data_IF_228899952644
#
_entry.id   IF_228899952644
#
_cell.length_a   1.000
_cell.length_b   1.000
_cell.length_c   1.000
_cell.angle_alpha   90.00
_cell.angle_beta   90.00
_cell.angle_gamma   90.00
#
_symmetry.space_group_name_H-M   'P 1'
#
loop_
_entity.id
_entity.type
_entity.pdbx_description
1 polymer ?
#
# COMPACT_ATOMS: atom_id res chain seq x y z
N UNK A 1 -14.27 -20.79 -11.79
CA UNK A 1 -14.22 -19.59 -11.45
C UNK A 1 -12.86 -20.18 -10.91
N UNK A 2 -11.33 -18.83 -10.83
CA UNK A 2 -10.58 -18.62 -10.19
C UNK A 2 -10.05 -19.01 -9.34
N UNK A 3 -9.47 -19.89 -8.55
CA UNK A 3 -9.24 -19.81 -7.13
C UNK A 3 -9.31 -18.73 -6.19
N UNK A 4 -8.20 -17.87 -7.20
CA UNK A 4 -7.64 -16.54 -5.79
C UNK A 4 -8.19 -15.32 -7.22
N UNK A 5 -8.26 -14.19 -6.76
CA UNK A 5 -9.07 -13.38 -7.77
C UNK A 5 -8.64 -12.07 -6.91
N UNK A 6 -7.58 -11.68 -7.75
CA UNK A 6 -7.50 -9.91 -7.34
C UNK A 6 -8.73 -9.12 -7.52
N UNK A 7 -8.44 -8.10 -6.47
CA UNK A 7 -9.59 -7.15 -6.36
C UNK A 7 -8.60 -5.80 -6.03
N UNK A 8 -7.56 -5.62 -5.49
CA UNK A 8 -6.72 -4.73 -5.46
C UNK A 8 -5.24 -5.20 -5.59
N UNK A 9 -4.26 -4.01 -5.95
CA UNK A 9 -2.80 -4.89 -6.30
C UNK A 9 -2.29 -4.93 -5.36
N UNK A 10 -2.33 -5.41 -3.78
CA UNK A 10 -2.29 -5.89 -2.44
C UNK A 10 -3.20 -6.56 -1.93
N UNK A 11 -4.43 -6.93 -2.52
CA UNK A 11 -5.22 -7.71 -1.97
C UNK A 11 -5.94 -8.79 -3.01
N UNK A 12 -6.23 -10.22 -2.60
CA UNK A 12 -6.85 -11.20 -3.50
C UNK A 12 -7.46 -12.19 -2.64
N UNK A 13 -8.94 -12.10 -3.04
CA UNK A 13 -9.85 -12.80 -2.72
C UNK A 13 -9.47 -14.75 -2.77
N UNK A 14 -9.53 -15.42 -2.19
CA UNK A 14 -9.63 -16.66 -1.96
C UNK A 14 -10.62 -17.35 -1.54
N UNK A 15 -11.38 -18.24 -3.10
CA UNK A 15 -12.08 -19.31 -2.56
C UNK A 15 -11.45 -20.77 -2.17
N UNK A 16 -11.52 -21.31 -0.72
CA UNK A 16 -11.34 -22.49 -0.58
C UNK A 16 -11.76 -23.90 -1.66
N UNK A 17 -13.03 -23.68 -1.78
CA UNK A 17 -13.61 -24.41 -2.11
C UNK A 17 -13.24 -24.94 -3.82
N UNK A 18 -12.78 -23.67 -4.43
CA UNK A 18 -12.49 -23.71 -5.76
C UNK A 18 -10.71 -23.85 -5.85
N UNK A 19 -10.52 -23.68 -4.71
CA UNK A 19 -8.21 -23.84 -4.62
C UNK A 19 -8.47 -25.87 -4.05
N UNK A 20 -9.72 -26.06 -3.08
CA UNK A 20 -9.81 -27.76 -3.14
C UNK A 20 -10.24 -28.46 -4.20
N UNK A 21 -10.72 -27.68 -5.34
CA UNK A 21 -11.70 -28.49 -6.39
C UNK A 21 -12.51 -29.57 -6.10
N UNK A 22 -13.11 -28.89 -5.02
CA UNK A 22 -14.91 -29.30 -4.32
C UNK A 22 -15.69 -29.05 -5.22
N UNK A 23 -17.12 -30.06 -4.93
CA UNK A 23 -18.13 -30.16 -6.16
C UNK A 23 -18.60 -28.42 -4.82
N UNK A 24 -19.58 -27.67 -6.53
CA UNK A 24 -20.47 -26.59 -4.94
C UNK A 24 -21.25 -27.39 -4.42
N UNK A 25 -21.71 -27.13 -3.27
CA UNK A 25 -22.31 -27.21 -1.87
C UNK A 25 -21.61 -27.68 -0.84
N UNK A 26 -20.17 -28.82 -1.40
CA UNK A 26 -19.45 -29.26 -0.50
C UNK A 26 -18.92 -28.48 0.73
N UNK A 27 -19.32 -28.90 2.20
CA UNK A 27 -18.37 -28.05 2.90
C UNK A 27 -16.81 -28.71 2.88
N UNK A 28 -16.19 -27.10 2.61
CA UNK A 28 -14.66 -26.93 2.44
C UNK A 28 -14.22 -26.77 3.68
N UNK A 29 -13.21 -27.58 4.77
CA UNK A 29 -12.45 -27.11 5.56
C UNK A 29 -10.88 -26.42 5.50
N UNK A 30 -11.37 -25.40 6.07
CA UNK A 30 -9.75 -24.90 5.62
C UNK A 30 -8.89 -25.40 6.74
N UNK A 31 -7.63 -25.75 5.88
CA UNK A 31 -6.38 -26.63 6.41
C UNK A 31 -4.94 -25.97 6.26
N UNK A 32 -3.87 -26.02 6.66
CA UNK A 32 -2.79 -25.44 6.77
C UNK A 32 -2.50 -25.62 5.46
N UNK A 33 -2.59 -26.88 4.49
CA UNK A 33 -2.02 -26.74 3.25
C UNK A 33 -2.97 -25.86 2.24
N UNK A 34 -4.67 -25.69 2.41
CA UNK A 34 -5.23 -25.11 1.63
C UNK A 34 -5.08 -23.54 1.95
N UNK A 35 -4.55 -22.94 2.90
CA UNK A 35 -3.83 -21.98 3.54
C UNK A 35 -2.57 -21.79 2.47
N UNK A 36 -1.02 -22.71 2.42
CA UNK A 36 -0.43 -22.63 2.19
C UNK A 36 -0.39 -22.49 0.21
N UNK A 37 -1.29 -23.19 -0.16
CA UNK A 37 -1.60 -23.52 -1.65
C UNK A 37 -1.99 -22.02 -1.84
N UNK A 38 -2.69 -21.24 -1.33
CA UNK A 38 -3.75 -19.98 -1.52
C UNK A 38 -2.79 -18.78 -1.34
N UNK A 39 -1.62 -19.31 -0.15
CA UNK A 39 -0.54 -17.90 -0.69
C UNK A 39 0.74 -18.22 -1.74
N UNK A 40 0.51 -19.25 -2.25
CA UNK A 40 1.36 -19.58 -3.55
C UNK A 40 0.84 -19.46 -3.97
N UNK A 41 -0.30 -19.40 -4.79
CA UNK A 41 -1.36 -19.16 -5.81
C UNK A 41 -1.62 -17.73 -6.15
N UNK A 42 -1.27 -16.99 -4.78
CA UNK A 42 -1.10 -15.26 -4.60
C UNK A 42 0.36 -14.92 -4.98
N UNK A 43 1.44 -15.20 -4.39
CA UNK A 43 3.06 -15.33 -5.02
C UNK A 43 2.93 -15.53 -6.75
N UNK A 44 1.64 -16.35 -7.44
CA UNK A 44 2.60 -16.21 -9.05
C UNK A 44 1.64 -15.11 -9.72
N UNK A 45 0.81 -14.36 -8.45
CA UNK A 45 0.47 -12.91 -9.46
C UNK A 45 1.15 -11.67 -9.37
N UNK A 46 2.41 -11.77 -8.30
CA UNK A 46 3.70 -11.15 -8.03
C UNK A 46 4.11 -10.73 -9.28
N UNK A 47 3.76 -9.32 -10.13
CA UNK A 47 4.39 -9.10 -11.10
C UNK A 47 5.74 -8.38 -11.21
N UNK A 48 6.01 -7.76 -10.24
CA UNK A 48 7.58 -7.19 -9.69
C UNK A 48 8.68 -7.88 -10.18
N UNK A 49 9.19 -7.51 -10.88
CA UNK A 49 10.54 -7.68 -11.42
C UNK A 49 11.99 -6.69 -10.79
N UNK A 50 13.25 -7.32 -10.67
CA UNK A 50 14.40 -6.40 -10.83
C UNK A 50 14.87 -5.99 -11.93
N UNK A 51 15.94 -5.31 -11.86
CA UNK A 51 16.43 -4.64 -13.44
C UNK A 51 17.41 -6.10 -14.28
N UNK A 52 17.03 -6.74 -13.66
CA UNK A 52 17.81 -8.56 -14.47
C UNK A 52 16.64 -9.28 -14.94
N UNK A 53 15.41 -8.60 -14.72
CA UNK A 53 14.01 -9.45 -15.16
C UNK A 53 13.64 -10.09 -14.86
N UNK A 54 14.43 -10.65 -13.37
CA UNK A 54 13.70 -12.00 -12.52
C UNK A 54 12.42 -11.28 -11.68
N UNK A 55 11.70 -12.25 -11.18
CA UNK A 55 10.80 -11.87 -10.42
C UNK A 55 10.88 -11.71 -9.23
N UNK A 56 10.61 -10.28 -8.22
CA UNK A 56 11.14 -9.90 -6.84
C UNK A 56 9.56 -10.16 -6.12
N UNK A 57 10.09 -10.98 -5.49
CA UNK A 57 8.28 -11.58 -4.31
C UNK A 57 8.00 -10.85 -3.55
N UNK A 58 6.40 -10.30 -2.89
CA UNK A 58 6.45 -9.87 -1.71
C UNK A 58 6.92 -10.70 -0.36
N UNK A 59 7.61 -10.38 0.72
CA UNK A 59 8.23 -10.44 1.84
C UNK A 59 7.28 -10.80 2.98
N UNK A 60 5.87 -10.08 2.75
CA UNK A 60 4.87 -9.81 4.00
C UNK A 60 3.56 -10.93 3.15
N UNK A 61 2.89 -11.30 3.87
CA UNK A 61 1.53 -12.14 3.76
C UNK A 61 0.86 -12.01 4.91
N UNK A 62 0.11 -11.48 4.58
CA UNK A 62 -1.16 -11.80 5.91
C UNK A 62 -2.90 -12.64 5.25
N UNK A 63 -2.90 -13.50 5.81
CA UNK A 63 -3.85 -14.11 5.39
C UNK A 63 -4.98 -14.24 6.64
N UNK A 64 -6.14 -13.54 6.03
CA UNK A 64 -7.32 -13.37 6.71
C UNK A 64 -8.73 -14.66 6.34
N UNK A 65 -8.61 -14.93 7.28
CA UNK A 65 -9.64 -16.02 7.29
C UNK A 65 -11.30 -15.76 7.94
N UNK A 66 -12.42 -16.08 8.05
CA UNK A 66 -13.64 -16.41 8.27
C UNK A 66 -13.03 -16.57 9.79
N UNK A 67 -14.22 -16.48 10.82
CA UNK A 67 -13.62 -16.82 12.51
C UNK A 67 -13.77 -18.23 12.44
N UNK A 68 -15.00 -18.95 11.63
CA UNK A 68 -14.93 -20.19 11.91
C UNK A 68 -14.29 -21.13 11.64
N UNK A 69 -13.51 -20.58 10.65
CA UNK A 69 -12.05 -21.41 9.64
C UNK A 69 -11.24 -21.33 10.88
N UNK A 70 -10.57 -20.02 11.09
CA UNK A 70 -9.67 -19.21 11.95
C UNK A 70 -9.15 -20.32 13.15
N UNK A 71 -10.89 -20.66 14.10
CA UNK A 71 -10.50 -21.33 14.93
C UNK A 71 -10.28 -22.80 14.77
N UNK A 72 -10.59 -23.27 13.68
CA UNK A 72 -10.33 -24.70 13.45
C UNK A 72 -8.61 -24.65 13.25
N UNK A 73 -7.87 -23.43 13.03
CA UNK A 73 -5.90 -23.44 12.97
C UNK A 73 -5.71 -23.16 14.54
N UNK A 74 -6.43 -22.06 14.79
CA UNK A 74 -5.84 -21.41 16.02
C UNK A 74 -4.78 -21.87 16.61
N UNK A 75 -5.15 -23.12 17.30
CA UNK A 75 -4.33 -24.06 18.00
C UNK A 75 -2.98 -24.23 17.37
N UNK A 76 -2.92 -23.94 16.01
CA UNK A 76 -2.00 -24.76 15.16
C UNK A 76 -0.51 -23.46 14.68
N UNK A 77 -1.43 -22.29 15.25
CA UNK A 77 -1.12 -20.82 14.39
C UNK A 77 0.36 -20.56 14.11
N UNK A 78 1.31 -20.76 15.27
CA UNK A 78 2.64 -20.63 15.73
C UNK A 78 3.49 -21.45 14.66
N UNK A 79 2.82 -22.82 14.72
CA UNK A 79 3.82 -23.85 14.10
C UNK A 79 3.42 -23.76 12.36
N UNK A 80 2.40 -23.65 12.13
CA UNK A 80 1.79 -23.07 10.84
C UNK A 80 2.76 -22.04 10.03
N UNK A 81 2.12 -20.75 10.80
CA UNK A 81 3.10 -19.66 10.25
C UNK A 81 4.79 -20.05 9.67
N UNK A 82 5.48 -21.13 10.86
CA UNK A 82 6.97 -21.37 10.57
C UNK A 82 6.95 -22.21 9.64
N UNK A 83 6.41 -23.28 9.43
CA UNK A 83 6.21 -24.05 8.39
C UNK A 83 5.62 -23.56 6.78
N UNK A 84 4.92 -22.52 6.86
CA UNK A 84 4.59 -21.74 5.75
C UNK A 84 5.67 -20.84 5.70
N UNK A 85 6.75 -20.30 6.28
CA UNK A 85 7.58 -19.75 5.56
C UNK A 85 8.34 -20.14 5.03
N UNK A 86 8.72 -21.67 5.67
CA UNK A 86 9.85 -22.36 4.84
C UNK A 86 9.13 -22.76 3.54
N UNK A 87 7.57 -23.40 3.56
CA UNK A 87 7.06 -23.42 1.98
C UNK A 87 7.33 -22.56 0.89
N UNK A 88 6.94 -20.95 1.59
CA UNK A 88 7.26 -19.83 0.25
C UNK A 88 8.88 -19.67 -0.03
N UNK A 89 9.43 -19.71 1.23
CA UNK A 89 11.14 -20.08 0.33
C UNK A 89 11.42 -21.27 -0.09
N UNK A 90 11.12 -22.09 -0.40
CA UNK A 90 11.04 -23.17 -1.28
C UNK A 90 10.58 -22.90 -2.57
N UNK A 91 8.84 -22.00 -2.57
CA UNK A 91 8.17 -22.17 -3.82
C UNK A 91 9.18 -20.81 -4.25
N UNK A 92 9.51 -19.55 -3.71
CA UNK A 92 10.54 -18.74 -4.08
C UNK A 92 11.84 -18.83 -5.01
N UNK A 93 12.50 -20.39 -4.15
CA UNK A 93 13.63 -20.65 -4.91
C UNK A 93 13.34 -21.66 -6.35
N UNK A 94 12.19 -22.06 -6.41
CA UNK A 94 11.59 -23.00 -7.28
C UNK A 94 11.40 -22.39 -8.47
N UNK A 95 11.20 -20.76 -8.18
CA UNK A 95 10.59 -20.00 -9.21
C UNK A 95 11.96 -19.20 -9.86
N UNK A 96 13.26 -19.41 -8.76
CA UNK A 96 14.53 -18.41 -9.35
C UNK A 96 14.07 -16.75 -9.02
N UNK A 97 13.13 -16.42 -7.89
CA UNK A 97 12.79 -15.54 -7.47
C UNK A 97 13.54 -15.15 -6.44
N UNK A 98 13.77 -13.35 -6.54
CA UNK A 98 14.32 -12.74 -5.98
C UNK A 98 13.55 -12.16 -5.06
N UNK A 99 13.96 -12.49 -3.33
CA UNK A 99 13.53 -12.29 -2.29
C UNK A 99 13.90 -10.84 -1.56
N UNK A 100 13.03 -10.20 -0.98
CA UNK A 100 13.24 -9.26 -0.82
C UNK A 100 13.29 -9.01 0.89
N UNK A 101 13.91 -10.15 1.40
CA UNK A 101 14.00 -10.11 2.73
C UNK A 101 13.33 -11.57 2.94
N UNK A 102 13.26 -12.19 4.41
CA UNK A 102 12.54 -13.66 4.97
C UNK A 102 10.93 -13.23 4.85
N UNK A 103 10.35 -14.33 4.32
CA UNK A 103 8.65 -14.23 4.08
C UNK A 103 8.08 -13.82 5.67
N UNK A 104 7.55 -13.07 5.80
CA UNK A 104 6.41 -12.90 7.21
C UNK A 104 4.95 -13.42 6.19
N UNK A 105 4.78 -14.29 7.28
CA UNK A 105 3.27 -15.15 7.54
C UNK A 105 2.71 -14.60 7.96
N UNK A 106 1.62 -14.01 8.84
CA UNK A 106 0.08 -14.17 9.53
C UNK A 106 -0.86 -14.44 9.64
N UNK A 107 -1.33 -15.05 10.11
CA UNK A 107 -2.69 -15.90 9.88
C UNK A 107 -3.88 -14.99 10.80
N UNK A 108 -4.84 -14.27 10.59
CA UNK A 108 -5.53 -13.92 11.15
C UNK A 108 -7.17 -14.45 10.87
N UNK A 109 -8.01 -13.77 11.56
CA UNK A 109 -9.29 -13.66 11.50
C UNK A 109 -9.79 -12.73 10.83
N UNK A 110 -10.77 -12.78 10.43
CA UNK A 110 -11.87 -11.39 10.19
C UNK A 110 -12.70 -10.56 11.03
N UNK A 111 -12.11 -9.08 11.66
CA UNK A 111 -12.58 -9.17 13.09
C UNK A 111 -14.32 -8.31 12.84
N UNK A 112 -14.45 -8.21 11.40
CA UNK A 112 -15.53 -7.42 11.00
C UNK A 112 -17.05 -8.36 10.06
N UNK A 113 -16.22 -9.72 10.84
CA UNK A 113 -16.92 -10.84 10.52
C UNK A 113 -17.95 -10.52 8.87
N UNK A 114 -17.33 -9.91 8.36
CA UNK A 114 -17.84 -9.75 6.06
C UNK A 114 -17.73 -10.79 5.86
N UNK A 115 -16.71 -12.46 6.15
CA UNK A 115 -16.11 -13.23 5.37
C UNK A 115 -17.23 -14.09 5.84
N UNK A 116 -17.39 -14.72 4.79
CA UNK A 116 -18.08 -16.44 4.59
C UNK A 116 -17.38 -17.41 5.14
N UNK A 117 -17.96 -18.45 5.98
CA UNK A 117 -16.72 -19.73 5.57
C UNK A 117 -15.90 -20.65 4.22
N UNK A 118 -15.04 -20.75 4.30
CA UNK A 118 -14.72 -21.67 3.22
C UNK A 118 -14.55 -20.14 1.97
N UNK A 119 -14.22 -18.79 2.74
CA UNK A 119 -13.49 -17.50 2.39
C UNK A 119 -12.51 -17.30 2.95
N UNK A 120 -11.35 -16.43 2.16
CA UNK A 120 -10.47 -16.12 3.11
C UNK A 120 -10.12 -14.65 1.88
N UNK A 121 -8.88 -13.72 2.39
CA UNK A 121 -8.61 -12.84 1.87
C UNK A 121 -6.80 -13.09 1.86
N UNK A 122 -5.86 -12.62 0.97
CA UNK A 122 -4.60 -12.24 1.13
C UNK A 122 -4.18 -11.00 1.27
N UNK A 123 -3.22 -10.51 1.90
CA UNK A 123 -2.69 -9.32 1.85
C UNK A 123 -1.61 -9.27 1.88
N UNK A 124 -0.52 -8.63 0.93
CA UNK A 124 0.94 -8.74 0.31
C UNK A 124 1.44 -7.33 0.44
N UNK A 125 2.58 -7.15 0.66
CA UNK A 125 3.84 -5.95 0.92
C UNK A 125 4.79 -6.27 0.63
N UNK A 126 6.03 -5.28 0.50
CA UNK A 126 6.93 -5.36 0.74
C UNK A 126 7.50 -4.17 1.94
N UNK A 127 7.79 -5.32 3.10
CA UNK A 127 8.41 -4.41 4.27
C UNK A 127 10.07 -4.82 3.95
N UNK A 128 10.44 -3.59 4.02
CA UNK A 128 11.84 -2.99 4.04
C UNK A 128 12.99 -4.15 4.63
N UNK A 129 13.68 -4.75 4.95
CA UNK A 129 14.39 -5.42 5.29
C UNK A 129 16.21 -4.69 5.29
N UNK A 130 16.63 -4.96 5.80
CA UNK A 130 18.63 -4.59 6.02
C UNK A 130 19.14 -5.05 4.86
N UNK A 131 18.60 -6.45 3.88
CA UNK A 131 19.70 -6.59 2.82
C UNK A 131 19.21 -5.25 1.36
N UNK A 132 17.72 -5.42 1.61
CA UNK A 132 17.95 -3.40 0.97
C UNK A 132 18.23 -2.61 0.83
N UNK A 133 19.04 -2.31 2.18
CA UNK A 133 19.68 -0.92 2.88
C UNK A 133 21.04 -0.32 2.32
N UNK A 134 21.45 -1.55 1.78
CA UNK A 134 22.87 -1.18 1.22
C UNK A 134 22.90 -1.15 -0.59
N UNK A 135 23.36 0.05 -0.92
CA UNK A 135 23.74 -0.30 -2.15
C UNK A 135 25.13 -0.16 -2.90
N UNK A 136 24.62 -1.27 -3.60
CA UNK A 136 26.68 -2.03 -4.20
C UNK A 136 26.80 -0.63 -5.11
N UNK A 137 28.35 -0.63 -4.63
CA UNK A 137 29.29 0.18 -5.97
C UNK A 137 29.17 0.23 -7.01
N UNK A 138 28.53 0.58 -7.96
CA UNK A 138 28.47 0.29 -9.21
C UNK A 138 26.81 0.06 -9.50
N UNK A 139 26.00 -0.61 -9.20
CA UNK A 139 24.81 -0.64 -9.27
C UNK A 139 23.95 0.73 -9.05
N UNK A 140 22.74 0.82 -10.00
CA UNK A 140 21.83 1.61 -9.38
C UNK A 140 20.74 1.26 -8.82
N UNK A 141 20.68 1.79 -7.24
CA UNK A 141 20.07 1.06 -6.98
C UNK A 141 18.60 2.20 -6.16
N UNK A 142 17.25 1.88 -7.50
CA UNK A 142 16.04 2.78 -7.18
C UNK A 142 15.21 1.80 -5.71
N UNK A 143 15.10 2.92 -4.45
CA UNK A 143 13.95 3.02 -3.89
C UNK A 143 13.01 3.92 -4.37
N UNK A 144 11.68 2.77 -4.18
CA UNK A 144 10.57 3.01 -4.58
C UNK A 144 10.12 3.47 -2.65
N UNK A 145 10.17 4.76 -2.49
CA UNK A 145 9.96 4.95 -0.99
C UNK A 145 8.61 4.90 -1.01
N UNK A 146 7.33 3.94 -0.98
CA UNK A 146 6.00 4.45 -0.69
C UNK A 146 4.84 4.29 -1.86
N UNK A 147 4.56 3.29 -1.85
CA UNK A 147 2.98 3.37 -2.24
C UNK A 147 2.09 3.58 -3.54
N UNK A 148 2.48 4.29 -4.38
CA UNK A 148 2.45 4.76 -5.44
C UNK A 148 2.55 4.47 -6.99
N UNK A 149 2.66 3.17 -7.13
CA UNK A 149 3.04 2.50 -8.06
C UNK A 149 1.95 1.25 -8.51
N UNK A 150 0.77 1.70 -8.83
CA UNK A 150 -0.05 1.20 -8.98
C UNK A 150 -1.69 1.43 -10.49
N UNK A 151 -1.80 3.20 -9.89
CA UNK A 151 -3.17 3.34 -10.53
C UNK A 151 -2.80 4.39 -11.65
N UNK A 152 -1.48 5.09 -11.84
CA UNK A 152 -1.47 6.11 -12.63
C UNK A 152 -0.64 5.69 -14.42
N UNK A 153 -0.26 4.49 -14.07
CA UNK A 153 0.73 4.14 -15.38
C UNK A 153 -0.48 3.56 -16.68
N UNK A 154 -1.69 3.37 -16.35
CA UNK A 154 -2.14 2.61 -17.12
C UNK A 154 -3.29 3.56 -18.23
N UNK A 155 -3.24 4.96 -17.52
CA UNK A 155 -4.70 5.66 -17.79
C UNK A 155 -3.91 6.85 -19.09
N UNK A 156 -2.82 7.00 -19.54
CA UNK A 156 -2.60 7.44 -20.53
C UNK A 156 -1.76 7.69 -21.21
N UNK A 157 -2.44 6.82 -22.20
CA UNK A 157 -1.63 7.09 -24.20
C UNK A 157 -1.93 5.55 -24.80
N UNK A 158 -3.10 6.28 -25.99
CA UNK A 158 -3.41 5.21 -27.09
C UNK A 158 -2.29 4.92 -27.91
N UNK A 159 -2.07 3.84 -27.98
CA UNK A 159 -0.98 3.38 -29.63
C UNK A 159 0.56 4.01 -29.34
N UNK A 160 1.26 2.42 -28.31
CA UNK A 160 2.66 2.56 -28.21
C UNK A 160 3.25 1.00 -27.59
N UNK A 161 3.47 0.32 -28.11
CA UNK A 161 4.22 -0.71 -28.24
C UNK A 161 4.60 -1.11 -26.90
N UNK A 162 4.85 -2.13 -25.98
CA UNK A 162 4.67 -2.13 -24.51
C UNK A 162 5.71 -2.52 -24.05
N UNK A 163 6.77 -2.53 -24.75
CA UNK A 163 8.21 -3.01 -23.77
C UNK A 163 9.52 -1.72 -24.07
N UNK A 164 9.09 -0.88 -23.66
CA UNK A 164 9.95 0.25 -23.57
C UNK A 164 9.60 1.68 -22.72
N UNK A 165 9.98 1.27 -21.18
CA UNK A 165 9.66 2.90 -20.57
C UNK A 165 10.95 3.44 -20.49
N UNK A 166 10.75 5.21 -21.20
CA UNK A 166 11.96 6.12 -21.06
C UNK A 166 11.47 6.64 -19.76
N UNK A 167 12.16 7.67 -19.32
CA UNK A 167 12.74 9.24 -18.73
C UNK A 167 11.80 8.70 -17.23
N UNK A 168 12.49 9.43 -16.72
CA UNK A 168 13.35 10.81 -16.63
C UNK A 168 14.16 10.57 -15.35
N UNK A 169 15.65 11.06 -15.42
CA UNK A 169 16.93 11.30 -14.56
C UNK A 169 16.65 12.97 -14.09
N UNK A 170 15.62 12.85 -12.77
CA UNK A 170 14.90 13.45 -11.59
C UNK A 170 16.66 13.21 -10.67
N UNK A 171 17.76 12.46 -10.76
CA UNK A 171 18.64 12.19 -9.60
C UNK A 171 19.72 13.72 -10.02
N UNK A 172 19.02 15.03 -10.89
CA UNK A 172 19.66 16.18 -10.49
C UNK A 172 20.58 15.97 -9.56
N UNK A 173 21.58 16.10 -8.91
CA UNK A 173 22.43 17.13 -8.42
C UNK A 173 21.55 18.25 -7.99
N UNK A 174 20.98 18.42 -6.91
CA UNK A 174 20.20 19.89 -6.54
C UNK A 174 18.86 19.43 -6.47
N UNK A 175 18.22 18.15 -5.66
CA UNK A 175 16.74 18.00 -5.87
C UNK A 175 15.46 19.23 -4.97
N UNK A 176 15.55 19.68 -5.60
CA UNK A 176 14.51 21.29 -5.57
C UNK A 176 13.13 20.40 -4.13
N UNK A 177 13.79 21.37 -3.33
CA UNK A 177 12.82 20.76 -1.62
C UNK A 177 11.23 21.23 -1.68
N UNK A 178 10.28 20.23 -1.92
CA UNK A 178 8.87 20.52 -1.73
C UNK A 178 8.79 21.29 -0.15
N UNK A 179 7.97 21.75 0.54
CA UNK A 179 7.59 22.56 1.48
C UNK A 179 5.73 22.69 1.41
N UNK A 180 4.82 22.34 2.58
CA UNK A 180 3.99 22.07 2.94
C UNK A 180 4.12 23.79 4.18
N UNK A 181 3.47 24.77 3.86
CA UNK A 181 3.41 25.92 4.51
C UNK A 181 1.99 25.98 5.12
N UNK A 182 1.85 26.81 6.54
CA UNK A 182 1.14 27.20 7.03
C UNK A 182 1.68 28.16 7.97
N UNK A 183 0.75 28.93 8.60
CA UNK A 183 0.98 30.24 9.37
C UNK A 183 1.38 29.85 10.56
N UNK A 184 1.72 28.66 11.35
CA UNK A 184 2.41 28.24 12.17
C UNK A 184 3.53 27.54 12.14
N UNK A 185 3.90 27.38 10.75
CA UNK A 185 4.94 26.79 10.32
C UNK A 185 5.39 26.50 9.11
N UNK A 186 6.58 25.76 8.76
CA UNK A 186 6.49 24.52 7.37
C UNK A 186 7.09 23.21 7.99
N UNK A 187 6.38 22.14 6.94
CA UNK A 187 7.25 21.21 6.71
C UNK A 187 7.31 20.88 6.07
N UNK A 188 8.74 19.57 5.57
CA UNK A 188 8.98 19.00 4.60
C UNK A 188 8.06 17.80 3.72
N UNK A 189 7.87 17.96 2.81
CA UNK A 189 7.33 16.86 1.77
C UNK A 189 8.22 16.19 0.77
N UNK A 190 8.10 15.00 0.89
CA UNK A 190 8.78 14.09 0.45
C UNK A 190 7.98 13.38 -0.62
N UNK A 191 8.39 13.62 -1.94
CA UNK A 191 8.14 12.72 -3.62
C UNK A 191 7.74 11.46 -2.85
N UNK A 192 6.42 10.85 -3.12
CA UNK A 192 6.03 9.44 -3.07
C UNK A 192 5.38 9.05 -1.97
N UNK A 193 5.39 9.96 -1.10
CA UNK A 193 5.37 9.46 0.94
C UNK A 193 3.67 10.04 0.62
N UNK A 194 2.60 9.62 1.02
CA UNK A 194 1.47 9.47 1.46
C UNK A 194 1.71 10.42 2.88
N UNK A 195 1.63 11.46 3.81
CA UNK A 195 1.22 12.17 4.88
C UNK A 195 0.05 12.61 5.34
N UNK A 196 -0.60 12.42 6.28
CA UNK A 196 -1.46 12.53 7.04
C UNK A 196 -1.53 14.26 7.97
N UNK A 197 -2.34 14.64 7.62
CA UNK A 197 -2.27 16.45 8.18
C UNK A 197 -3.38 16.28 9.18
N UNK A 198 -2.70 16.99 10.47
CA UNK A 198 -4.57 17.37 10.96
C UNK A 198 -3.80 18.04 11.91
N UNK A 199 -5.06 18.12 13.40
CA UNK A 199 -4.97 18.67 14.37
C UNK A 199 -3.68 18.46 15.38
N UNK A 200 -2.77 18.98 16.30
CA UNK A 200 -1.98 17.92 17.11
C UNK A 200 -3.11 17.35 18.24
N UNK A 201 -2.45 16.30 18.31
CA UNK A 201 -3.01 15.34 19.47
C UNK A 201 -1.98 13.69 19.47
N UNK A 202 -2.20 13.24 20.92
CA UNK A 202 -1.29 12.22 21.46
C UNK A 202 -1.27 11.11 20.72
N UNK A 203 -2.31 10.91 19.73
CA UNK A 203 -2.15 9.45 18.92
C UNK A 203 -1.90 9.45 17.58
N UNK A 204 -1.18 10.65 17.22
CA UNK A 204 -0.82 11.06 15.97
C UNK A 204 -0.09 9.72 15.53
N UNK A 205 -0.24 8.86 14.15
CA UNK A 205 -0.04 8.16 13.20
C UNK A 205 1.53 8.61 12.81
N UNK A 206 2.40 7.67 12.55
CA UNK A 206 3.68 7.70 12.39
C UNK A 206 4.20 8.74 11.08
N UNK A 207 3.00 9.61 10.25
CA UNK A 207 3.40 9.92 8.88
C UNK A 207 2.21 11.01 9.02
N UNK A 208 2.41 11.54 10.25
CA UNK A 208 1.67 13.19 10.68
C UNK A 208 2.24 14.37 10.48
N UNK A 209 1.72 14.89 9.96
CA UNK A 209 2.09 16.35 9.98
C UNK A 209 0.93 17.55 11.17
N UNK A 210 1.78 17.77 12.34
CA UNK A 210 0.77 18.17 12.79
C UNK A 210 0.65 20.01 12.50
N UNK A 211 -0.59 20.79 12.19
CA UNK A 211 -0.83 21.90 11.75
C UNK A 211 -0.84 22.83 13.14
N UNK A 212 0.72 23.39 14.01
CA UNK A 212 0.90 24.05 15.13
C UNK A 212 -0.63 24.74 15.37
N UNK A 213 -0.96 25.83 16.15
CA UNK A 213 -1.66 26.63 16.05
C UNK A 213 -3.04 26.73 15.31
N UNK A 214 -3.67 25.22 14.91
CA UNK A 214 -4.91 25.07 14.77
C UNK A 214 -6.15 24.52 15.60
N UNK A 215 -6.90 25.18 15.59
CA UNK A 215 -8.30 25.37 16.53
C UNK A 215 -9.14 23.96 16.35
N UNK A 216 -9.70 24.23 17.10
CA UNK A 216 -10.86 22.82 17.21
C UNK A 216 -11.75 22.36 15.94
N UNK A 217 -11.73 23.85 14.82
CA UNK A 217 -12.18 23.47 13.42
C UNK A 217 -11.90 22.50 12.62
N UNK A 218 -10.32 22.53 12.87
CA UNK A 218 -9.05 20.83 12.62
C UNK A 218 -9.75 20.05 13.02
N UNK A 219 -9.65 18.62 12.51
CA UNK A 219 -9.70 17.41 12.90
C UNK A 219 -8.41 17.12 13.55
N UNK A 220 -8.19 16.06 14.06
CA UNK A 220 -7.03 15.56 14.62
C UNK A 220 -6.70 14.21 13.34
N UNK A 221 -6.99 13.85 12.32
CA UNK A 221 -6.83 13.93 11.33
C UNK A 221 -7.75 14.34 10.38
N UNK A 222 -7.36 15.01 9.32
CA UNK A 222 -8.06 16.07 8.15
C UNK A 222 -8.32 15.71 7.10
N UNK A 223 -6.84 15.70 6.56
CA UNK A 223 -7.03 15.10 5.09
C UNK A 223 -5.16 14.66 4.72
N UNK A 224 -5.46 14.10 3.97
CA UNK A 224 -3.84 13.56 3.71
C UNK A 224 -3.39 13.73 2.19
N UNK A 225 -1.69 14.00 2.41
CA UNK A 225 -1.15 14.59 1.24
C UNK A 225 -0.47 13.91 0.67
N UNK A 226 -0.17 13.82 -0.39
CA UNK A 226 0.60 12.97 -1.29
C UNK A 226 1.60 14.00 -2.46
N UNK A 227 2.65 13.65 -2.39
CA UNK A 227 3.92 14.54 -3.56
C UNK A 227 4.01 13.76 -4.60
N UNK A 228 3.70 14.27 -5.43
CA UNK A 228 4.15 13.66 -6.70
C UNK A 228 5.32 14.21 -7.40
N UNK A 229 5.70 13.91 -8.52
CA UNK A 229 6.87 14.36 -9.16
C UNK A 229 6.11 16.22 -9.59
N UNK A 230 5.55 16.27 -10.44
CA UNK A 230 4.77 17.67 -10.48
C UNK A 230 3.25 17.98 -10.05
N UNK A 231 2.57 17.62 -9.27
CA UNK A 231 1.50 17.25 -9.04
C UNK A 231 1.55 17.17 -7.21
N UNK A 232 0.28 17.89 -6.59
CA UNK A 232 -0.02 16.97 -5.54
C UNK A 232 -1.28 16.37 -5.23
N UNK A 233 -1.76 15.18 -4.67
CA UNK A 233 -2.62 14.53 -4.34
C UNK A 233 -3.09 15.32 -3.25
N UNK A 234 -4.12 15.37 -2.39
CA UNK A 234 -5.09 15.77 -1.72
C UNK A 234 -6.07 14.71 -1.50
N UNK A 235 -6.52 14.14 -0.38
CA UNK A 235 -7.92 13.27 -0.25
C UNK A 235 -7.82 13.79 1.43
N UNK A 236 -9.61 13.86 1.27
CA UNK A 236 -10.16 14.12 2.27
C UNK A 236 -11.04 13.12 3.39
N UNK A 237 -11.27 12.88 4.53
CA UNK A 237 -11.49 11.85 4.62
C UNK A 237 -13.15 12.06 4.92
N UNK A 238 -13.61 10.82 5.12
CA UNK A 238 -15.21 10.93 4.94
C UNK A 238 -15.91 12.07 6.56
N UNK A 239 -15.18 11.74 7.76
CA UNK A 239 -15.83 12.18 8.84
C UNK A 239 -14.95 13.55 9.01
N UNK A 240 -13.90 14.64 8.26
CA UNK A 240 -13.20 15.63 8.33
C UNK A 240 -14.07 16.57 7.64
N UNK A 241 -14.32 17.81 8.40
CA UNK A 241 -14.73 19.11 7.93
C UNK A 241 -14.30 19.60 6.45
N UNK A 242 -14.47 20.69 5.63
CA UNK A 242 -14.36 20.33 4.23
C UNK A 242 -12.92 21.29 4.01
N UNK A 243 -12.49 20.42 3.22
CA UNK A 243 -10.65 21.00 2.39
C UNK A 243 -11.40 21.16 1.17
N UNK A 244 -10.60 22.77 0.34
CA UNK A 244 -10.47 23.66 -0.36
C UNK A 244 -9.18 23.12 -0.97
N UNK A 245 -9.11 22.55 -2.40
CA UNK A 245 -7.33 22.73 -3.07
C UNK A 245 -7.63 23.88 -4.38
N UNK A 246 -7.39 24.80 -4.24
CA UNK A 246 -7.44 25.76 -4.74
C UNK A 246 -8.87 26.34 -5.40
N UNK A 247 -9.32 26.38 -4.08
CA UNK A 247 -10.71 27.04 -4.53
C UNK A 247 -11.42 25.63 -4.54
N UNK A 248 -11.17 24.45 -5.11
CA UNK A 248 -11.89 23.31 -5.33
C UNK A 248 -12.41 22.17 -4.01
N UNK A 249 -13.09 22.34 -4.07
CA UNK A 249 -14.08 21.17 -2.34
C UNK A 249 -13.38 19.92 -2.79
N UNK A 250 -12.42 19.72 -1.83
CA UNK A 250 -12.24 17.65 -1.70
C UNK A 250 -13.15 17.22 -1.57
N UNK A 251 -14.65 16.31 -2.16
CA UNK A 251 -15.85 15.34 -1.87
C UNK A 251 -14.98 14.56 -0.49
N UNK A 252 -15.77 14.19 0.57
CA UNK A 252 -15.67 13.32 1.63
C UNK A 252 -15.18 11.88 1.12
N UNK A 253 -14.52 11.33 1.61
CA UNK A 253 -13.27 10.14 1.05
C UNK A 253 -13.21 9.95 -0.38
N UNK A 254 -13.13 11.38 -1.15
CA UNK A 254 -12.18 11.25 -2.33
C UNK A 254 -10.91 11.87 -2.44
N UNK A 255 -10.25 12.37 -3.45
CA UNK A 255 -9.14 13.15 -3.39
C UNK A 255 -9.04 14.13 -4.62
N UNK A 256 -8.45 14.83 -4.99
CA UNK A 256 -8.20 16.14 -6.06
C UNK A 256 -6.32 15.95 -6.26
N UNK A 257 -6.22 16.25 -7.56
CA UNK A 257 -4.52 16.19 -7.90
C UNK A 257 -4.75 17.66 -8.25
N UNK A 258 -3.40 18.23 -8.11
CA UNK A 258 -3.49 20.03 -8.51
C UNK A 258 -2.07 19.80 -8.98
N UNK A 259 -1.94 20.86 -9.91
CA UNK A 259 0.01 21.13 -10.06
C UNK A 259 0.21 21.97 -8.87
N UNK A 260 1.63 21.80 -8.85
CA UNK A 260 2.13 23.10 -8.20
C UNK A 260 2.48 24.21 -8.53
N UNK A 261 2.40 25.22 -7.69
CA UNK A 261 2.40 25.41 -6.05
C UNK A 261 0.74 25.42 -5.74
N UNK A 262 0.19 24.56 -4.69
CA UNK A 262 -1.02 24.72 -4.34
C UNK A 262 -1.78 25.29 -3.34
N UNK A 263 -2.59 25.71 -2.76
CA UNK A 263 -2.85 26.30 -1.82
C UNK A 263 -4.47 25.40 -1.23
N UNK A 264 -4.24 24.89 -0.39
CA UNK A 264 -5.12 24.24 0.46
C UNK A 264 -5.72 24.97 1.51
N UNK A 265 -7.01 25.08 1.74
CA UNK A 265 -8.13 26.09 2.50
C UNK A 265 -8.67 25.27 3.35
N UNK A 266 -8.08 25.25 4.95
CA UNK A 266 -9.08 24.40 5.70
C UNK A 266 -10.27 25.05 6.05
N UNK A 267 -11.35 25.08 6.96
CA UNK A 267 -11.94 25.44 8.16
C UNK A 267 -12.65 26.57 7.21
N UNK A 268 -13.05 26.77 6.08
CA UNK A 268 -13.95 27.37 5.44
C UNK A 268 -12.60 29.03 4.92
N UNK A 269 -11.38 28.81 4.93
CA UNK A 269 -10.87 30.12 4.62
C UNK A 269 -10.09 30.05 5.69
N UNK A 270 -9.64 29.79 7.20
CA UNK A 270 -9.68 30.50 8.11
C UNK A 270 -8.12 29.75 8.35
N UNK A 271 -7.52 28.49 7.78
CA UNK A 271 -6.43 28.35 7.38
C UNK A 271 -6.19 27.62 6.20
N UNK A 272 -5.25 28.61 5.92
CA UNK A 272 -4.56 28.46 4.37
C UNK A 272 -3.02 27.50 4.60
N UNK A 273 -2.92 26.81 3.78
CA UNK A 273 -1.84 25.79 4.02
C UNK A 273 -1.25 26.42 1.86
N UNK A 274 -0.07 26.19 1.50
CA UNK A 274 0.71 26.20 0.56
C UNK A 274 1.61 25.42 0.41
N UNK A 275 1.88 24.55 -0.69
CA UNK A 275 2.32 23.52 -0.99
C UNK A 275 3.27 24.19 -1.87
N UNK A 276 4.67 24.43 -2.18
CA UNK A 276 5.32 24.79 -3.33
C UNK A 276 6.55 24.21 -3.29
N UNK A 277 7.57 23.95 -3.86
CA UNK A 277 8.83 23.91 -4.57
C UNK A 277 10.04 25.37 -3.95
N UNK A 278 11.19 24.70 -3.21
CA UNK A 278 11.88 25.96 -2.63
C UNK A 278 12.91 25.31 -3.58
#
# INVERSE_FOLDING_TARGET
MAPVRKETVDQFRVSFAELAKTKRGDVVQVDPFLIARAIAAVMRECTVRSAAGRSILWNEYRMVLARQDFDLVRSLQGPLEKDLQQVLTQEAAAREADLVGEPRITVVFDESDELAAGQGVVRVAFVPTERLVQPRAGEMTVRLDSWAVAGEIVARAPKAPTDTMFVDDSAGAGGERCTLQWPGGEARLEVGVTIVVGRPHAEAPARFISLTGAGAKVNKQHFWIALGTSTVRVGRFATANPVHVNGQAVVAAEELEAPLPVEISLSRGDLILTVRRR
#
